data_IF_751326681581
#
_entry.id   IF_751326681581
#
_cell.length_a   1.000
_cell.length_b   1.000
_cell.length_c   1.000
_cell.angle_alpha   90.00
_cell.angle_beta   90.00
_cell.angle_gamma   90.00
#
_symmetry.space_group_name_H-M   'P 1'
#
loop_
_entity.id
_entity.type
_entity.pdbx_description
1 polymer ?
#
# COMPACT_ATOMS: atom_id res chain seq x y z
N UNK A 1 11.59 -19.34 -10.13
CA UNK A 1 11.58 -17.28 -10.10
C UNK A 1 10.54 -17.06 -10.46
N UNK A 2 9.98 -15.85 -9.43
CA UNK A 2 8.36 -15.59 -9.48
C UNK A 2 8.62 -14.80 -10.32
N UNK A 3 8.02 -14.56 -11.81
CA UNK A 3 7.70 -13.37 -12.42
C UNK A 3 7.21 -12.55 -12.45
N UNK A 4 7.84 -11.44 -12.42
CA UNK A 4 7.19 -9.69 -12.10
C UNK A 4 6.54 -9.30 -13.05
N UNK A 5 5.89 -10.32 -13.88
CA UNK A 5 4.99 -9.89 -15.44
C UNK A 5 3.79 -9.64 -14.71
N UNK A 6 3.41 -8.84 -14.65
CA UNK A 6 1.95 -8.31 -14.59
C UNK A 6 0.94 -7.76 -15.34
N UNK A 7 -0.30 -9.24 -15.45
CA UNK A 7 -1.03 -9.18 -15.92
C UNK A 7 -1.96 -7.82 -15.80
N UNK A 8 -1.82 -7.87 -15.04
CA UNK A 8 -3.13 -6.73 -14.20
C UNK A 8 -2.74 -6.17 -12.91
N UNK A 9 -2.66 -4.93 -12.64
CA UNK A 9 -2.18 -4.22 -11.55
C UNK A 9 -3.90 -3.60 -10.76
N UNK A 10 -3.96 -4.06 -9.44
CA UNK A 10 -5.05 -4.24 -8.42
C UNK A 10 -4.89 -3.23 -7.70
N UNK A 11 -3.61 -2.76 -7.32
CA UNK A 11 -3.50 -2.07 -6.25
C UNK A 11 -2.21 -1.65 -6.35
N UNK A 12 -1.86 0.07 -6.32
CA UNK A 12 -0.44 0.54 -6.23
C UNK A 12 -0.24 1.58 -5.20
N UNK A 13 0.39 1.80 -4.43
CA UNK A 13 0.79 3.02 -3.25
C UNK A 13 1.48 3.79 -3.71
N UNK A 14 0.87 4.66 -4.75
CA UNK A 14 1.93 5.49 -4.99
C UNK A 14 2.81 6.41 -4.05
N UNK A 15 2.36 7.12 -3.03
CA UNK A 15 3.07 7.95 -2.51
C UNK A 15 3.89 7.22 -1.43
N UNK A 16 3.49 5.96 -1.51
CA UNK A 16 4.64 5.10 -0.28
C UNK A 16 5.62 4.86 -1.21
N UNK A 17 5.53 4.41 -2.81
CA UNK A 17 6.69 4.06 -3.58
C UNK A 17 7.24 5.19 -4.06
N UNK A 18 6.90 6.43 -3.76
CA UNK A 18 7.48 8.06 -4.15
C UNK A 18 8.43 8.17 -2.99
N UNK A 19 7.88 7.87 -2.02
CA UNK A 19 8.87 8.46 -0.53
C UNK A 19 9.82 7.32 -0.43
N UNK A 20 9.44 5.86 -0.95
CA UNK A 20 10.38 4.62 -1.07
C UNK A 20 11.19 5.00 -1.91
N UNK A 21 11.64 5.38 -3.02
CA UNK A 21 12.13 5.38 -3.87
C UNK A 21 12.84 6.98 -4.08
N UNK A 22 12.76 8.02 -3.23
CA UNK A 22 13.77 8.69 -2.61
C UNK A 22 14.47 8.47 -1.79
N UNK A 23 14.35 7.75 -0.62
CA UNK A 23 14.94 7.20 0.45
C UNK A 23 15.84 6.24 0.10
N UNK A 24 15.60 5.72 -0.91
CA UNK A 24 16.76 4.95 -1.88
C UNK A 24 17.59 5.34 -2.36
N UNK A 25 17.11 6.52 -3.29
CA UNK A 25 18.15 7.49 -4.00
C UNK A 25 19.13 8.48 -2.90
N UNK A 26 19.01 8.28 -1.25
CA UNK A 26 19.43 9.14 -0.64
C UNK A 26 18.99 10.31 -0.21
N UNK A 27 18.10 10.70 -0.31
CA UNK A 27 17.45 11.97 0.53
C UNK A 27 17.77 13.14 0.07
N UNK A 28 19.40 13.08 -1.04
CA UNK A 28 19.74 14.26 -1.59
C UNK A 28 19.30 14.37 -3.10
N UNK A 29 19.34 15.09 -3.29
CA UNK A 29 19.45 15.58 -4.90
C UNK A 29 20.47 16.00 -5.44
N UNK A 30 21.45 15.98 -5.11
CA UNK A 30 23.15 16.23 -5.16
C UNK A 30 24.02 15.05 -5.80
N UNK A 31 23.78 13.81 -5.92
CA UNK A 31 24.77 13.00 -6.09
C UNK A 31 23.76 11.64 -7.14
N UNK A 32 22.51 12.10 -7.81
CA UNK A 32 22.07 11.33 -9.04
C UNK A 32 22.72 10.84 -9.81
N UNK A 33 24.27 10.96 -10.40
CA UNK A 33 25.20 10.65 -11.55
C UNK A 33 25.45 9.45 -10.99
N UNK A 34 26.13 9.76 -9.72
CA UNK A 34 26.30 8.00 -9.01
C UNK A 34 25.89 6.78 -8.50
N UNK A 35 24.34 7.38 -8.27
CA UNK A 35 23.27 6.53 -8.34
C UNK A 35 22.82 5.68 -9.34
N UNK A 36 22.67 6.17 -10.47
CA UNK A 36 22.57 6.19 -11.97
C UNK A 36 23.28 5.09 -12.59
N UNK A 37 25.04 5.45 -11.59
CA UNK A 37 26.33 4.37 -12.18
C UNK A 37 25.68 3.42 -11.42
N UNK A 38 25.95 3.14 -10.00
CA UNK A 38 25.99 2.16 -9.34
C UNK A 38 24.71 1.03 -9.43
N UNK A 39 23.60 1.42 -9.38
CA UNK A 39 22.31 0.83 -10.20
C UNK A 39 22.99 -0.09 -11.57
N UNK A 40 23.66 0.57 -12.26
CA UNK A 40 24.21 0.34 -13.64
C UNK A 40 25.74 -0.59 -13.75
N UNK A 41 26.29 -0.38 -12.69
CA UNK A 41 27.53 -1.00 -12.55
C UNK A 41 27.52 -2.42 -11.88
N UNK A 42 26.31 -2.58 -10.66
CA UNK A 42 26.01 -3.65 -10.27
C UNK A 42 25.90 -4.90 -11.07
N UNK A 43 25.87 -4.85 -12.46
CA UNK A 43 25.43 -5.82 -13.78
C UNK A 43 27.63 -6.01 -14.09
N UNK A 44 28.13 -5.27 -13.98
CA UNK A 44 29.65 -5.07 -14.17
C UNK A 44 30.57 -6.22 -13.28
N UNK A 45 30.49 -7.62 -13.78
CA UNK A 45 30.65 -8.90 -13.34
C UNK A 45 30.81 -9.78 -14.50
N UNK A 46 30.95 -10.02 -15.64
CA UNK A 46 32.22 -10.41 -16.81
C UNK A 46 31.48 -9.76 -18.24
N UNK A 47 33.72 -9.51 -18.78
CA UNK A 47 33.67 -8.90 -19.95
C UNK A 47 33.04 -9.26 -21.20
N UNK A 48 32.44 -8.95 -22.08
CA UNK A 48 32.20 -9.21 -23.44
C UNK A 48 30.94 -10.45 -23.57
N UNK A 49 29.85 -9.31 -24.58
CA UNK A 49 29.36 -9.87 -25.48
C UNK A 49 28.13 -8.53 -26.18
N UNK A 50 28.68 -8.22 -27.32
CA UNK A 50 27.70 -7.30 -28.34
C UNK A 50 26.39 -7.73 -27.91
N UNK A 51 25.21 -6.94 -28.25
CA UNK A 51 23.85 -7.10 -28.69
C UNK A 51 23.27 -7.06 -27.16
N UNK A 52 22.29 -5.90 -27.39
CA UNK A 52 20.84 -6.36 -26.30
C UNK A 52 20.91 -5.08 -25.43
N UNK A 53 21.24 -3.33 -26.10
CA UNK A 53 20.84 -2.32 -25.65
C UNK A 53 19.22 -2.12 -25.34
N UNK A 54 18.62 -2.97 -23.97
CA UNK A 54 18.03 -2.74 -23.61
C UNK A 54 17.45 -1.44 -22.80
N UNK A 55 16.10 -0.99 -23.50
CA UNK A 55 15.10 0.16 -22.67
C UNK A 55 15.49 0.19 -21.39
N UNK A 56 15.68 -0.12 -20.74
CA UNK A 56 15.55 -0.47 -19.32
C UNK A 56 16.50 0.84 -18.28
N UNK A 57 17.57 1.05 -19.39
CA UNK A 57 18.60 1.92 -18.69
C UNK A 57 17.88 3.52 -18.42
N UNK A 58 16.94 3.73 -19.64
CA UNK A 58 16.65 5.45 -19.75
C UNK A 58 15.14 5.32 -18.95
N UNK A 59 14.49 4.47 -18.16
CA UNK A 59 13.49 4.83 -17.34
C UNK A 59 13.47 5.01 -16.41
N UNK A 60 14.58 4.17 -15.03
CA UNK A 60 14.86 4.46 -13.87
C UNK A 60 15.13 5.87 -13.78
N UNK A 61 16.15 6.25 -14.21
CA UNK A 61 16.84 8.11 -14.70
C UNK A 61 15.46 8.97 -14.40
N UNK A 62 14.45 8.89 -15.31
CA UNK A 62 13.61 9.67 -15.89
C UNK A 62 12.73 10.08 -14.72
N UNK A 63 12.77 9.21 -13.78
CA UNK A 63 11.54 9.94 -12.28
C UNK A 63 12.67 9.99 -11.47
N UNK A 64 13.84 9.55 -11.24
CA UNK A 64 15.21 10.55 -10.13
C UNK A 64 15.47 11.15 -10.63
N UNK A 65 14.85 11.86 -11.86
CA UNK A 65 15.55 13.34 -12.63
C UNK A 65 14.13 14.17 -11.90
N UNK A 66 12.91 13.79 -12.03
CA UNK A 66 11.81 14.26 -11.83
C UNK A 66 11.16 14.61 -10.51
N UNK A 67 11.62 13.61 -9.33
CA UNK A 67 11.08 13.38 -7.90
C UNK A 67 12.55 14.50 -7.32
N UNK A 68 13.27 14.49 -8.16
CA UNK A 68 15.00 15.60 -7.95
C UNK A 68 14.44 17.06 -7.84
N UNK A 69 12.99 17.44 -8.22
CA UNK A 69 13.09 18.71 -8.83
C UNK A 69 13.94 19.61 -9.89
N UNK A 70 14.69 18.61 -10.87
CA UNK A 70 14.95 19.09 -12.34
C UNK A 70 14.25 19.14 -13.02
N UNK A 71 13.23 20.16 -12.64
CA UNK A 71 12.19 20.18 -13.88
C UNK A 71 12.81 20.37 -15.26
N UNK A 72 12.64 19.23 -15.98
CA UNK A 72 12.32 19.50 -17.26
C UNK A 72 11.39 20.90 -18.16
N UNK A 73 12.49 21.58 -18.10
CA UNK A 73 11.28 22.98 -19.08
C UNK A 73 10.73 22.64 -20.58
N UNK A 74 9.52 21.90 -20.29
CA UNK A 74 8.42 21.72 -21.34
C UNK A 74 7.75 23.27 -21.23
N UNK A 75 8.22 23.57 -22.21
CA UNK A 75 7.33 25.86 -22.34
C UNK A 75 6.32 24.73 -23.25
N UNK A 76 5.11 25.17 -22.24
CA UNK A 76 3.92 25.58 -22.84
C UNK A 76 3.35 26.19 -22.57
N UNK A 77 2.63 27.48 -23.44
CA UNK A 77 1.79 28.51 -23.27
C UNK A 77 0.51 28.39 -22.60
N UNK A 78 0.40 29.55 -22.02
CA UNK A 78 -1.00 29.38 -21.00
C UNK A 78 -2.26 29.47 -21.91
N UNK A 79 -3.30 28.20 -21.37
CA UNK A 79 -4.61 28.77 -21.51
C UNK A 79 -5.21 28.08 -20.67
N UNK A 80 -5.69 28.79 -19.69
CA UNK A 80 -6.82 28.67 -18.33
C UNK A 80 -7.59 27.00 -17.96
N UNK A 81 -7.99 26.71 -19.76
CA UNK A 81 -9.23 25.59 -19.77
C UNK A 81 -8.35 24.07 -20.02
N UNK A 82 -6.50 24.56 -20.29
CA UNK A 82 -6.11 23.19 -20.39
C UNK A 82 -5.40 22.61 -19.35
N UNK A 83 -5.07 24.07 -18.25
CA UNK A 83 -4.63 23.04 -17.08
C UNK A 83 -5.32 22.20 -16.47
N UNK A 84 -6.52 21.61 -16.36
CA UNK A 84 -6.94 20.97 -15.22
C UNK A 84 -6.83 19.47 -16.21
N UNK A 85 -7.06 19.40 -18.05
CA UNK A 85 -6.85 18.13 -18.50
C UNK A 85 -5.74 18.12 -18.47
N UNK A 86 -4.28 18.85 -18.74
CA UNK A 86 -3.23 18.55 -18.65
C UNK A 86 -2.59 17.91 -17.15
N UNK A 87 -3.18 18.53 -16.24
CA UNK A 87 -2.82 17.96 -15.20
C UNK A 87 -2.83 16.75 -14.61
N UNK A 88 -4.41 16.29 -15.17
CA UNK A 88 -4.83 15.09 -14.97
C UNK A 88 -3.88 13.84 -15.86
N UNK A 89 -3.44 14.89 -17.11
CA UNK A 89 -2.31 13.37 -18.06
C UNK A 89 -1.12 13.91 -17.24
N UNK A 90 -0.69 14.93 -17.11
CA UNK A 90 0.86 14.65 -16.42
C UNK A 90 0.63 13.51 -14.87
N UNK A 91 -0.38 13.91 -13.95
CA UNK A 91 -0.29 13.12 -13.33
C UNK A 91 -0.41 11.65 -13.82
N UNK A 92 -1.94 11.09 -14.26
CA UNK A 92 -1.14 9.66 -14.97
C UNK A 92 -0.05 9.18 -15.36
N UNK A 93 0.55 10.13 -16.67
CA UNK A 93 1.62 10.14 -17.06
C UNK A 93 3.29 9.41 -15.78
N UNK A 94 2.69 10.16 -14.82
CA UNK A 94 3.51 10.48 -13.62
C UNK A 94 3.34 8.94 -12.93
N UNK A 95 1.85 8.78 -12.60
CA UNK A 95 1.81 7.35 -11.96
C UNK A 95 2.11 6.39 -12.90
N UNK A 96 1.73 6.46 -14.04
CA UNK A 96 2.42 4.81 -14.84
C UNK A 96 3.98 4.62 -14.78
N UNK A 97 4.61 5.99 -14.68
CA UNK A 97 6.83 5.67 -14.44
C UNK A 97 6.66 5.08 -13.50
N UNK A 98 5.81 5.86 -12.46
CA UNK A 98 6.25 5.38 -11.20
C UNK A 98 6.02 4.44 -10.98
N UNK A 99 5.09 3.46 -11.25
CA UNK A 99 4.76 2.26 -11.09
C UNK A 99 5.83 1.22 -12.25
N UNK A 100 5.96 1.46 -13.35
CA UNK A 100 7.20 0.59 -14.30
C UNK A 100 8.38 0.90 -13.97
N UNK A 101 9.13 2.00 -13.10
CA UNK A 101 10.29 2.35 -12.87
C UNK A 101 10.04 1.36 -11.51
N UNK A 102 9.54 1.31 -10.37
CA UNK A 102 9.32 0.66 -9.17
C UNK A 102 9.29 -1.16 -9.60
N UNK A 103 8.48 -1.39 -10.76
CA UNK A 103 8.86 -2.80 -11.04
C UNK A 103 10.03 -3.22 -11.65
N UNK A 104 10.75 -2.03 -12.65
CA UNK A 104 11.91 -2.64 -13.13
C UNK A 104 12.97 -2.09 -12.09
N UNK A 105 12.95 -1.93 -10.86
CA UNK A 105 13.68 -1.75 -9.34
C UNK A 105 13.74 -2.64 -8.90
N UNK A 106 12.42 -3.34 -8.87
CA UNK A 106 12.77 -4.74 -7.96
C UNK A 106 12.78 -5.73 -9.10
N UNK A 107 12.64 -5.60 -10.40
CA UNK A 107 13.73 -6.89 -11.13
C UNK A 107 15.32 -6.68 -11.15
N UNK A 108 16.06 -5.52 -11.03
CA UNK A 108 16.97 -5.47 -10.85
C UNK A 108 18.11 -5.79 -9.63
N UNK A 109 16.70 -5.40 -8.38
CA UNK A 109 17.15 -5.72 -7.43
C UNK A 109 17.17 -7.08 -6.95
N UNK A 110 16.26 -8.16 -7.88
CA UNK A 110 16.23 -9.51 -7.57
C UNK A 110 17.45 -9.83 -8.15
N UNK A 111 17.76 -9.39 -9.05
CA UNK A 111 19.58 -10.01 -10.38
C UNK A 111 20.51 -9.61 -9.28
N UNK A 112 20.40 -8.58 -8.07
CA UNK A 112 21.61 -8.54 -7.28
C UNK A 112 22.10 -9.53 -6.09
N UNK A 113 23.45 -9.88 -5.96
CA UNK A 113 23.96 -10.50 -4.92
C UNK A 113 24.33 -10.29 -3.61
N UNK A 114 24.45 -8.64 -3.19
CA UNK A 114 24.80 -8.07 -2.84
C UNK A 114 24.19 -6.49 -2.75
N UNK A 115 23.88 -5.92 -1.10
CA UNK A 115 23.57 -4.73 -1.77
C UNK A 115 22.08 -4.04 -1.76
N UNK A 116 20.84 -5.26 -1.82
CA UNK A 116 19.87 -5.25 -1.90
C UNK A 116 18.85 -4.13 -1.68
N UNK A 117 18.34 -3.71 -2.22
CA UNK A 117 17.47 -2.27 -1.32
C UNK A 117 16.14 -2.64 -1.40
N UNK A 118 15.51 -3.81 -1.91
CA UNK A 118 14.01 -4.38 -1.67
C UNK A 118 13.95 -5.48 -0.49
N UNK A 119 15.28 -5.44 0.13
CA UNK A 119 14.99 -6.56 0.68
C UNK A 119 14.04 -6.50 1.90
N UNK A 120 13.04 -4.65 1.85
CA UNK A 120 12.59 -4.70 3.50
C UNK A 120 10.98 -5.42 2.29
N UNK A 121 10.68 -5.26 1.26
CA UNK A 121 9.59 -5.61 0.63
C UNK A 121 9.14 -7.22 0.06
N UNK A 122 8.63 -7.52 1.22
CA UNK A 122 8.12 -9.35 1.02
C UNK A 122 7.25 -9.56 0.47
N UNK A 123 7.24 -10.54 -0.58
CA UNK A 123 6.36 -11.03 -1.28
C UNK A 123 5.64 -12.10 -0.66
N UNK A 124 4.38 -11.68 -1.37
CA UNK A 124 2.79 -12.91 -0.92
C UNK A 124 2.44 -13.07 -2.10
N UNK A 125 3.38 -14.33 -3.08
CA UNK A 125 2.56 -14.88 -3.79
C UNK A 125 1.27 -15.81 -4.36
N UNK A 126 0.45 -15.36 -5.17
CA UNK A 126 -1.07 -15.97 -5.55
C UNK A 126 -1.85 -16.19 -4.10
N UNK A 127 -2.05 -15.07 -3.18
CA UNK A 127 -2.96 -15.54 -1.70
C UNK A 127 -4.29 -14.66 -1.90
N UNK A 128 -5.17 -15.66 -0.86
CA UNK A 128 -6.29 -14.64 -0.99
C UNK A 128 -6.51 -14.11 0.72
N UNK A 129 -7.29 -12.85 0.35
CA UNK A 129 -7.35 -12.04 1.83
C UNK A 129 -8.80 -12.11 1.81
N UNK A 130 -8.96 -11.80 3.43
CA UNK A 130 -10.16 -11.64 4.01
C UNK A 130 -10.62 -10.99 5.37
N UNK A 131 -11.81 -10.15 5.18
CA UNK A 131 -12.16 -9.14 6.53
C UNK A 131 -12.12 -10.35 8.07
N UNK A 132 -11.57 -9.97 8.81
CA UNK A 132 -11.73 -10.51 9.96
C UNK A 132 -12.96 -10.12 10.18
N UNK A 133 -14.18 -11.23 10.88
CA UNK A 133 -15.44 -10.79 11.33
C UNK A 133 -15.84 -9.62 12.35
N UNK A 134 -16.38 -8.75 12.14
CA UNK A 134 -16.71 -7.66 13.01
C UNK A 134 -15.57 -7.09 13.36
N UNK A 135 -15.02 -6.75 11.92
CA UNK A 135 -13.53 -5.67 11.97
C UNK A 135 -14.37 -4.67 11.03
N UNK A 136 -13.78 -3.47 11.41
CA UNK A 136 -13.59 -2.54 10.53
C UNK A 136 -13.67 -2.66 8.71
N UNK A 137 -12.99 -3.42 8.29
CA UNK A 137 -13.10 -3.42 7.09
C UNK A 137 -14.16 -4.39 6.68
N UNK A 138 -14.47 -5.10 7.81
CA UNK A 138 -16.22 -5.66 7.67
C UNK A 138 -16.84 -5.06 7.65
N UNK A 139 -17.08 -4.20 8.01
CA UNK A 139 -18.43 -3.49 8.36
C UNK A 139 -18.21 -1.83 6.95
N UNK A 140 -16.93 -2.01 6.69
CA UNK A 140 -16.73 -1.34 5.36
C UNK A 140 -17.32 -1.83 4.51
N UNK A 141 -17.37 -3.05 3.89
CA UNK A 141 -17.70 -3.90 2.96
C UNK A 141 -19.21 -3.21 2.49
N UNK A 142 -19.78 -3.22 3.84
CA UNK A 142 -21.80 -3.52 4.07
C UNK A 142 -22.02 -1.93 4.06
N UNK A 143 -20.91 -0.70 4.05
CA UNK A 143 -21.52 0.34 4.54
C UNK A 143 -22.46 1.30 3.66
N UNK A 144 -21.71 1.04 2.08
CA UNK A 144 -22.06 1.36 0.79
C UNK A 144 -23.30 0.65 0.88
N UNK A 145 -24.39 -0.42 0.96
CA UNK A 145 -25.53 -0.46 1.50
C UNK A 145 -26.35 -0.08 2.51
N UNK A 146 -25.75 0.43 3.53
CA UNK A 146 -26.60 0.95 4.62
C UNK A 146 -27.32 2.09 4.31
N UNK A 147 -26.48 2.83 3.22
CA UNK A 147 -27.10 4.56 2.96
C UNK A 147 -28.28 4.10 2.33
N UNK A 148 -29.13 2.87 1.66
CA UNK A 148 -30.27 2.20 1.16
C UNK A 148 -31.37 2.38 2.67
N UNK A 149 -30.83 2.22 3.90
CA UNK A 149 -32.10 2.20 4.61
C UNK A 149 -32.26 3.76 5.54
N UNK A 150 -33.69 3.76 5.51
CA UNK A 150 -34.09 4.76 6.02
C UNK A 150 -33.78 4.91 7.52
N UNK A 151 -33.21 5.82 7.97
CA UNK A 151 -32.66 5.90 9.42
C UNK A 151 -33.74 6.72 9.62
N UNK A 152 -34.95 6.42 10.12
CA UNK A 152 -36.27 7.14 10.90
C UNK A 152 -36.29 6.75 12.04
N UNK A 153 -36.09 6.97 13.16
CA UNK A 153 -36.31 6.36 14.29
C UNK A 153 -37.96 6.50 15.27
N UNK A 154 -38.00 5.82 16.15
CA UNK A 154 -39.16 6.04 16.41
C UNK A 154 -39.28 6.86 17.26
N UNK A 155 -38.49 8.17 17.43
CA UNK A 155 -38.53 9.14 18.58
C UNK A 155 -39.24 10.96 17.15
N UNK A 156 -39.94 11.32 18.03
CA UNK A 156 -40.24 12.40 17.50
C UNK A 156 -39.52 13.58 17.86
N UNK A 157 -39.11 14.65 16.98
CA UNK A 157 -38.63 16.04 17.85
C UNK A 157 -39.95 16.98 18.27
N UNK A 158 -40.27 17.53 18.77
CA UNK A 158 -40.54 18.56 19.15
C UNK A 158 -41.85 19.45 18.24
N UNK A 159 -41.12 19.48 17.02
CA UNK A 159 -42.46 19.77 15.44
C UNK A 159 -43.06 18.01 15.55
N UNK A 160 -42.77 17.16 16.02
CA UNK A 160 -43.83 16.03 15.33
C UNK A 160 -43.17 15.06 14.45
N UNK A 161 -42.16 15.54 13.45
CA UNK A 161 -40.97 14.65 12.71
C UNK A 161 -40.58 13.52 13.57
N UNK A 162 -40.08 12.28 12.35
CA UNK A 162 -39.37 11.45 12.87
C UNK A 162 -37.99 11.52 12.77
N UNK A 163 -37.60 11.61 13.84
CA UNK A 163 -35.76 12.21 14.52
C UNK A 163 -35.20 11.15 13.13
N UNK A 164 -34.56 11.51 12.24
CA UNK A 164 -33.94 10.41 11.58
C UNK A 164 -31.98 10.84 11.30
N UNK A 165 -31.49 9.08 11.61
CA UNK A 165 -29.96 9.24 11.66
C UNK A 165 -29.60 9.12 10.00
N UNK A 166 -28.65 9.80 9.82
CA UNK A 166 -28.12 10.38 8.73
C UNK A 166 -26.90 8.93 8.33
N UNK A 167 -27.26 7.50 7.87
CA UNK A 167 -26.34 6.74 7.41
C UNK A 167 -25.13 7.47 7.16
N UNK A 168 -25.76 8.16 5.59
CA UNK A 168 -24.19 8.59 4.75
C UNK A 168 -23.28 9.31 5.28
N UNK A 169 -23.41 10.34 6.74
CA UNK A 169 -22.82 10.68 7.96
C UNK A 169 -21.55 9.71 8.54
N UNK A 170 -22.19 8.96 8.73
CA UNK A 170 -21.67 7.85 9.49
C UNK A 170 -20.50 7.15 8.48
N UNK A 171 -20.78 6.98 7.49
CA UNK A 171 -19.89 5.88 6.53
C UNK A 171 -19.03 7.21 6.37
N UNK A 172 -18.92 8.46 6.07
CA UNK A 172 -18.12 9.60 6.10
C UNK A 172 -17.30 9.73 6.94
N UNK A 173 -17.92 9.74 8.19
CA UNK A 173 -17.19 10.04 9.29
C UNK A 173 -15.97 8.64 9.60
N UNK A 174 -16.28 7.38 9.15
CA UNK A 174 -15.52 6.30 9.34
C UNK A 174 -14.98 6.37 8.14
N UNK A 175 -14.79 6.56 7.01
CA UNK A 175 -13.91 6.66 5.98
C UNK A 175 -12.66 7.60 6.44
N UNK A 176 -12.90 9.35 7.17
CA UNK A 176 -12.14 10.14 7.47
C UNK A 176 -11.12 9.34 8.91
N UNK A 177 -12.12 8.44 9.43
CA UNK A 177 -11.09 8.12 10.73
C UNK A 177 -9.87 6.99 10.23
N UNK A 178 -10.21 6.57 9.21
CA UNK A 178 -9.00 4.84 8.97
C UNK A 178 -8.76 5.18 7.76
N UNK A 179 -7.05 5.33 6.90
CA UNK A 179 -6.50 5.26 6.09
C UNK A 179 -6.33 3.96 5.17
N UNK A 180 -6.34 3.24 6.21
CA UNK A 180 -5.85 1.55 5.73
C UNK A 180 -7.39 0.49 6.12
N UNK A 181 -7.48 -0.11 4.88
CA UNK A 181 -8.24 -1.18 5.48
C UNK A 181 -7.32 -2.89 5.66
N UNK A 182 -8.11 -3.17 6.88
CA UNK A 182 -7.11 -5.09 7.50
C UNK A 182 -7.48 -6.07 6.68
N UNK A 183 -7.13 -6.76 6.24
CA UNK A 183 -7.61 -7.69 5.45
C UNK A 183 -6.95 -9.02 5.98
N UNK A 184 -7.00 -9.71 7.12
CA UNK A 184 -5.88 -11.31 6.85
C UNK A 184 -5.72 -12.02 5.79
N UNK A 185 -4.55 -12.85 6.13
CA UNK A 185 -3.89 -13.62 4.78
C UNK A 185 -3.62 -14.87 5.17
N UNK A 186 -3.94 -15.98 4.97
CA UNK A 186 -3.47 -17.35 5.55
C UNK A 186 -1.83 -17.59 4.95
N UNK A 187 -0.87 -17.70 5.02
CA UNK A 187 0.16 -18.01 4.69
C UNK A 187 0.90 -19.16 5.36
N UNK A 188 1.44 -20.17 5.03
CA UNK A 188 1.79 -21.44 5.56
C UNK A 188 1.71 -21.82 6.52
N UNK A 189 -0.04 -21.84 7.20
CA UNK A 189 -0.93 -22.39 8.05
C UNK A 189 -0.49 -20.86 9.28
N UNK A 190 0.22 -19.43 8.63
CA UNK A 190 -0.21 -18.68 10.07
C UNK A 190 -0.79 -17.13 8.91
N UNK A 191 -1.67 -16.60 10.04
CA UNK A 191 -2.17 -15.69 9.65
C UNK A 191 -1.20 -14.48 9.68
N UNK A 192 -1.73 -13.47 8.74
CA UNK A 192 -0.56 -12.35 8.99
C UNK A 192 -1.92 -10.70 8.29
N UNK A 193 -1.61 -9.82 8.62
CA UNK A 193 -2.82 -8.91 8.53
C UNK A 193 -1.41 -8.03 7.24
N UNK A 194 -2.80 -7.75 6.29
CA UNK A 194 -2.68 -7.27 4.75
C UNK A 194 -3.35 -5.48 5.21
N UNK A 195 -2.63 -4.62 5.21
CA UNK A 195 -2.99 -3.17 5.21
C UNK A 195 -3.22 -2.59 3.55
N UNK A 196 -4.31 -1.67 3.32
CA UNK A 196 -4.33 -1.48 1.87
C UNK A 196 -4.71 0.08 2.14
N UNK A 197 -3.95 0.46 1.46
CA UNK A 197 -4.52 1.88 1.73
C UNK A 197 -5.79 2.52 0.46
N UNK A 198 -6.81 2.77 0.83
CA UNK A 198 -8.02 3.24 0.63
C UNK A 198 -7.95 4.01 -0.92
N UNK A 199 -7.04 5.10 -0.50
CA UNK A 199 -7.32 5.27 -2.07
C UNK A 199 -5.81 5.08 -3.48
N UNK A 200 -5.18 3.98 -3.18
CA UNK A 200 -4.41 3.26 -3.97
C UNK A 200 -5.10 1.83 -4.83
N UNK A 201 -6.16 1.96 -4.82
CA UNK A 201 -6.79 0.93 -5.64
C UNK A 201 -6.66 1.41 -7.72
N UNK A 202 -6.24 0.59 -8.22
CA UNK A 202 -6.25 0.85 -9.58
C UNK A 202 -7.68 -0.05 -10.01
N UNK A 203 -7.34 0.83 -12.08
CA UNK A 203 -8.66 0.03 -12.83
C UNK A 203 -10.37 -0.28 -12.25
N UNK A 204 -10.97 0.80 -11.68
CA UNK A 204 -11.78 0.78 -10.43
C UNK A 204 -12.17 -0.50 -9.98
N UNK A 205 -10.93 -1.28 -9.24
CA UNK A 205 -11.45 -1.82 -8.30
C UNK A 205 -11.53 -1.24 -6.77
N UNK A 206 -12.12 -2.02 -6.31
CA UNK A 206 -12.66 -1.85 -4.51
C UNK A 206 -12.24 -2.49 -3.75
N UNK A 207 -12.17 -2.50 -2.40
CA UNK A 207 -11.77 -3.19 -1.41
C UNK A 207 -12.73 -4.59 -1.31
N UNK A 208 -13.77 -4.66 -1.52
CA UNK A 208 -14.86 -5.42 -1.79
C UNK A 208 -14.64 -6.44 -2.80
N UNK A 209 -13.62 -6.20 -4.03
CA UNK A 209 -13.16 -7.38 -4.36
C UNK A 209 -12.17 -7.90 -3.96
N UNK A 210 -10.93 -7.45 -3.41
CA UNK A 210 -10.05 -8.43 -2.88
C UNK A 210 -10.26 -9.96 -2.24
N UNK A 211 -11.55 -10.33 -1.38
CA UNK A 211 -11.41 -11.88 -1.34
C UNK A 211 -12.32 -12.76 -2.09
N UNK A 212 -12.62 -12.03 -3.75
CA UNK A 212 -13.06 -12.67 -5.08
C UNK A 212 -11.30 -13.11 -5.69
N UNK A 213 -10.29 -12.51 -5.40
CA UNK A 213 -9.04 -12.48 -6.21
C UNK A 213 -7.95 -13.02 -5.33
N UNK A 214 -7.67 -14.30 -6.75
CA UNK A 214 -5.89 -14.46 -5.74
C UNK A 214 -4.68 -13.87 -6.59
N UNK A 215 -4.16 -12.64 -5.61
CA UNK A 215 -3.04 -11.79 -5.81
C UNK A 215 -2.16 -12.53 -5.49
N UNK A 216 -0.82 -11.53 -5.95
CA UNK A 216 0.60 -11.31 -5.51
C UNK A 216 0.50 -10.30 -5.27
N UNK A 217 1.26 -9.90 -3.67
CA UNK A 217 1.61 -8.95 -2.71
C UNK A 217 2.70 -8.53 -2.57
N UNK A 218 3.08 -7.18 -2.79
CA UNK A 218 4.33 -7.15 -2.40
C UNK A 218 3.75 -5.89 -1.29
N UNK A 219 4.84 -6.28 -0.03
CA UNK A 219 4.25 -5.44 1.26
C UNK A 219 5.43 -5.05 2.46
N UNK A 220 5.38 -4.41 3.30
CA UNK A 220 6.57 -3.92 3.57
C UNK A 220 6.00 -3.93 5.33
N UNK A 221 6.86 -5.05 6.31
CA UNK A 221 6.33 -5.47 7.77
C UNK A 221 6.43 -3.81 8.74
N UNK A 222 5.21 -4.01 8.85
CA UNK A 222 5.17 -2.36 10.04
C UNK A 222 5.00 -2.35 11.14
N UNK A 223 4.44 -3.85 11.62
CA UNK A 223 4.36 -4.22 13.15
C UNK A 223 3.94 -5.14 13.22
N UNK A 224 3.14 -5.36 14.48
CA UNK A 224 2.56 -7.05 14.85
C UNK A 224 1.44 -6.60 15.98
N UNK A 225 0.18 -7.28 16.08
CA UNK A 225 -0.72 -7.04 16.91
C UNK A 225 -1.21 -8.03 17.36
N UNK A 226 -2.85 -8.42 18.40
CA UNK A 226 -2.88 -9.01 18.56
C UNK A 226 -4.21 -9.16 17.91
N UNK A 227 -4.55 -10.36 17.13
CA UNK A 227 -5.99 -10.68 16.38
C UNK A 227 -6.90 -10.15 16.63
N UNK A 228 -7.34 -9.79 18.11
CA UNK A 228 -8.48 -9.35 18.67
C UNK A 228 -8.30 -7.72 18.46
N UNK A 229 -7.42 -7.02 18.25
CA UNK A 229 -7.50 -6.01 18.09
C UNK A 229 -8.03 -5.22 16.71
N UNK A 230 -8.64 -5.98 15.74
CA UNK A 230 -9.13 -6.09 14.24
C UNK A 230 -10.38 -5.92 14.59
N UNK A 231 -10.93 -6.16 16.13
CA UNK A 231 -12.29 -6.30 15.95
C UNK A 231 -12.73 -4.25 16.46
N UNK A 232 -14.01 -4.47 15.65
CA UNK A 232 -14.24 -2.91 15.57
C UNK A 232 -14.59 -2.33 16.68
N UNK A 233 -14.82 -3.06 17.97
CA UNK A 233 -14.86 -2.45 19.59
C UNK A 233 -13.47 -2.08 19.94
N UNK A 234 -12.65 -2.47 19.43
CA UNK A 234 -11.48 -1.76 19.95
C UNK A 234 -10.71 -0.67 19.03
N UNK A 235 -11.77 -0.05 17.99
CA UNK A 235 -11.44 0.70 17.43
C UNK A 235 -11.60 2.13 18.32
N UNK A 236 -12.71 2.16 19.00
CA UNK A 236 -12.93 3.04 20.43
C UNK A 236 -12.63 3.28 21.56
N UNK A 237 -11.57 2.36 21.74
CA UNK A 237 -10.95 1.71 23.04
C UNK A 237 -9.69 3.33 22.72
N UNK A 238 -9.79 4.31 22.18
CA UNK A 238 -8.93 4.95 21.69
C UNK A 238 -7.66 5.87 22.67
N UNK A 239 -6.67 4.25 22.85
CA UNK A 239 -5.10 4.79 23.24
C UNK A 239 -5.33 4.19 25.24
N UNK A 240 -6.85 4.39 25.42
CA UNK A 240 -7.07 3.81 26.68
C UNK A 240 -6.26 2.11 27.06
N UNK A 241 -4.65 1.84 26.50
CA UNK A 241 -4.53 0.50 26.37
C UNK A 241 -4.56 0.17 28.41
N UNK A 242 -5.16 -1.51 27.87
CA UNK A 242 -4.69 -2.17 29.30
C UNK A 242 -3.40 -1.58 29.94
N UNK A 243 -2.92 -1.18 30.69
CA UNK A 243 -2.00 -1.17 31.58
C UNK A 243 -0.99 -2.16 30.71
N UNK A 244 0.03 -1.83 29.97
CA UNK A 244 1.02 -3.04 29.74
C UNK A 244 1.76 -3.07 30.89
N UNK A 245 1.50 -4.30 31.48
CA UNK A 245 2.14 -4.89 32.56
C UNK A 245 3.90 -4.66 32.37
N UNK A 246 4.05 -3.73 33.11
CA UNK A 246 5.53 -3.52 33.16
C UNK A 246 6.40 -4.32 33.52
N UNK A 247 7.67 -4.50 32.66
CA UNK A 247 8.21 -6.08 32.55
C UNK A 247 9.03 -6.07 33.80
N UNK A 248 8.41 -6.20 34.64
CA UNK A 248 9.24 -6.36 36.00
C UNK A 248 10.30 -7.49 36.09
N UNK A 249 11.74 -6.98 36.09
CA UNK A 249 13.05 -7.26 35.77
C UNK A 249 13.15 -8.10 36.95
N UNK A 250 12.44 -9.00 37.56
CA UNK A 250 12.37 -9.40 38.62
C UNK A 250 11.68 -10.47 38.64
N UNK A 251 11.82 -12.03 38.03
CA UNK A 251 11.28 -13.03 38.37
C UNK A 251 11.44 -14.04 37.38
N UNK A 252 12.45 -14.95 37.93
CA UNK A 252 12.84 -16.19 37.02
C UNK A 252 11.49 -17.09 37.84
N UNK A 253 10.43 -17.54 36.81
CA UNK A 253 9.64 -18.89 37.02
C UNK A 253 8.65 -18.71 35.62
N UNK A 254 8.96 -19.58 35.15
CA UNK A 254 7.96 -20.15 34.11
C UNK A 254 6.29 -19.61 34.38
N UNK A 255 5.65 -19.00 33.33
CA UNK A 255 4.44 -18.92 33.01
C UNK A 255 4.01 -19.20 31.80
N UNK A 256 3.92 -20.05 30.68
CA UNK A 256 3.24 -19.82 29.90
C UNK A 256 2.48 -19.37 28.92
N UNK A 257 1.94 -18.25 28.50
CA UNK A 257 1.21 -17.91 27.48
C UNK A 257 2.33 -17.07 26.55
N UNK A 258 2.90 -17.27 25.82
CA UNK A 258 3.81 -16.02 25.00
C UNK A 258 2.16 -16.06 23.71
N UNK A 259 1.37 -14.84 23.86
CA UNK A 259 0.21 -14.43 23.10
C UNK A 259 1.23 -14.40 21.48
N UNK A 260 1.31 -15.08 20.65
CA UNK A 260 1.58 -15.15 19.20
C UNK A 260 1.07 -14.69 18.65
N UNK A 261 1.39 -12.56 18.32
CA UNK A 261 0.43 -11.61 17.82
C UNK A 261 0.96 -11.95 16.32
N UNK A 262 0.04 -11.09 15.38
CA UNK A 262 0.09 -11.45 14.08
C UNK A 262 0.76 -10.72 13.47
N UNK A 263 1.61 -10.89 12.39
CA UNK A 263 2.52 -9.61 11.38
C UNK A 263 1.77 -8.83 10.79
N UNK A 264 1.49 -7.53 10.72
CA UNK A 264 1.29 -6.33 9.91
C UNK A 264 2.22 -6.16 9.00
N UNK A 265 1.43 -5.72 7.77
CA UNK A 265 2.26 -5.29 6.18
C UNK A 265 1.47 -4.28 5.62
N UNK A 266 2.18 -3.05 5.29
CA UNK A 266 1.19 -2.28 4.71
C UNK A 266 1.73 -3.09 3.16
N UNK A 267 0.86 -3.21 2.30
CA UNK A 267 0.85 -3.62 0.78
C UNK A 267 0.94 -2.32 -0.24
N UNK A 268 2.11 -2.73 -0.60
CA UNK A 268 2.66 -1.59 -1.74
C UNK A 268 2.19 -1.43 -3.40
N UNK A 269 2.11 -2.64 -3.71
CA UNK A 269 1.90 -3.07 -4.71
C UNK A 269 0.93 -4.73 -4.79
N UNK A 270 -0.33 -4.77 -5.66
CA UNK A 270 -0.86 -5.94 -6.15
C UNK A 270 -1.25 -5.98 -7.12
N UNK A 271 -1.16 -7.20 -7.78
CA UNK A 271 -1.81 -7.52 -9.13
C UNK A 271 -1.84 -9.42 -9.13
N UNK A 272 -2.47 -9.75 -10.59
CA UNK A 272 -2.20 -10.71 -11.15
C UNK A 272 -0.85 -10.95 -12.11
N UNK A 273 -0.23 -12.13 -11.75
CA UNK A 273 1.01 -12.21 -12.16
C UNK A 273 0.64 -13.33 -13.33
N UNK A 274 1.76 -13.14 -14.15
CA UNK A 274 1.46 -14.41 -15.74
C UNK A 274 1.83 -15.66 -14.80
N UNK A 275 1.14 -16.60 -15.15
CA UNK A 275 0.76 -18.02 -14.51
C UNK A 275 2.01 -18.87 -15.01
#
# INVERSE_FOLDING_TARGET
>A
MDNTNFLKIVYFDEAFVADFMQIIAGGELKKTTEFITEVNSGIEGTAGIEGGIGTEKNALSKIFTFLSGATVNVEASVNTDLSRKSDRIAKNILENTLLADFIALLDADQRRSKNKRCSGIKVFPKVVVRPEVNSFSYIMLIAPFLSMIDGELPFKTDDGEAMKIDITKIEEAIEKGRGYYEFVATVDGKDVILRFNRSAFRNSYTMSDLPKMRLTYYAIHVGKIEKSDLQVQKEFEFGTTKVSKRVNYDSTLEDSSTATGVDVYDVVLAGVLEG
#
